data_IF_085872748966
#
_entry.id   IF_085872748966
#
_cell.length_a   1.000
_cell.length_b   1.000
_cell.length_c   1.000
_cell.angle_alpha   90.00
_cell.angle_beta   90.00
_cell.angle_gamma   90.00
#
_symmetry.space_group_name_H-M   'P 1'
#
loop_
_entity.id
_entity.type
_entity.pdbx_description
1 polymer ?
#
# COMPACT_ATOMS: atom_id res chain seq x y z
N UNK A 1 -8.11 11.78 31.18
CA UNK A 1 -6.60 11.76 31.57
C UNK A 1 -6.34 12.08 32.98
N UNK A 2 -5.89 11.90 33.27
CA UNK A 2 -4.99 12.19 34.46
C UNK A 2 -4.05 13.55 34.25
N UNK A 3 -3.94 14.08 35.01
CA UNK A 3 -2.77 15.37 35.01
C UNK A 3 -1.49 14.82 34.47
N UNK A 4 -1.10 14.06 34.71
CA UNK A 4 0.67 13.34 34.29
C UNK A 4 0.11 12.85 33.04
N UNK A 5 -1.31 12.18 32.53
CA UNK A 5 -0.90 11.62 31.68
C UNK A 5 -0.78 12.71 30.19
N UNK A 6 -1.34 13.99 30.74
CA UNK A 6 -1.31 15.06 29.60
C UNK A 6 0.22 15.68 29.80
N UNK A 7 0.87 15.79 31.14
CA UNK A 7 1.51 16.48 31.14
C UNK A 7 3.02 15.47 30.37
N UNK A 8 2.92 14.03 29.97
CA UNK A 8 4.06 13.15 29.81
C UNK A 8 3.53 13.19 28.17
N UNK A 9 2.45 12.80 27.87
CA UNK A 9 2.02 13.15 26.33
C UNK A 9 2.86 14.98 25.93
N UNK A 10 2.52 15.80 26.43
CA UNK A 10 2.73 17.39 25.96
C UNK A 10 4.41 17.45 25.77
N UNK A 11 5.26 16.82 27.04
CA UNK A 11 6.51 17.27 26.84
C UNK A 11 7.54 16.04 25.68
N UNK A 12 6.60 14.91 25.35
CA UNK A 12 6.95 14.17 24.10
C UNK A 12 6.14 15.05 22.73
N UNK A 13 5.51 15.52 22.79
CA UNK A 13 4.83 15.74 21.59
C UNK A 13 5.86 16.97 20.57
N UNK A 14 6.47 17.90 21.65
CA UNK A 14 7.45 18.49 20.53
C UNK A 14 8.61 18.01 20.50
N UNK A 15 9.36 17.34 20.94
CA UNK A 15 10.29 16.49 20.18
C UNK A 15 9.93 15.34 19.46
N UNK A 16 8.96 14.87 19.37
CA UNK A 16 8.16 14.33 17.91
C UNK A 16 7.52 14.86 17.09
N UNK A 17 7.01 16.25 16.93
CA UNK A 17 7.55 16.64 15.75
C UNK A 17 8.32 17.15 14.95
N UNK A 18 9.24 17.83 16.45
CA UNK A 18 10.69 18.30 15.80
C UNK A 18 11.39 16.70 14.83
N UNK A 19 11.61 15.66 15.80
CA UNK A 19 12.09 14.22 14.46
C UNK A 19 11.26 13.84 13.10
N UNK A 20 9.88 14.24 13.61
CA UNK A 20 8.87 13.68 12.60
C UNK A 20 9.09 14.94 11.42
N UNK A 21 9.55 16.01 11.44
CA UNK A 21 9.47 17.18 10.59
C UNK A 21 10.94 16.77 9.91
N UNK A 22 11.76 16.81 10.67
CA UNK A 22 13.31 17.15 10.25
C UNK A 22 13.78 15.56 9.51
N UNK A 23 12.75 14.11 9.96
CA UNK A 23 13.10 13.22 9.07
C UNK A 23 12.37 13.02 7.40
N UNK A 24 11.13 14.06 8.00
CA UNK A 24 10.15 14.30 6.75
C UNK A 24 10.74 14.78 5.53
N UNK A 25 11.62 15.45 5.84
CA UNK A 25 12.39 16.71 5.09
C UNK A 25 13.69 16.09 4.36
N UNK A 26 14.59 15.54 5.46
CA UNK A 26 15.28 14.53 5.08
C UNK A 26 15.79 13.34 4.20
N UNK A 27 14.19 13.07 4.42
CA UNK A 27 13.57 12.03 3.50
C UNK A 27 13.09 12.14 1.62
N UNK A 28 12.05 13.17 2.00
CA UNK A 28 11.71 14.17 0.69
C UNK A 28 13.21 14.28 0.10
N UNK A 29 14.12 15.00 0.82
CA UNK A 29 15.24 15.62 -0.10
C UNK A 29 16.15 14.02 -1.04
N UNK A 30 15.70 13.31 -0.05
CA UNK A 30 16.71 11.88 -1.00
C UNK A 30 15.91 11.60 -1.91
N UNK A 31 14.70 11.46 -1.70
CA UNK A 31 14.33 11.10 -2.93
C UNK A 31 14.13 12.15 -3.80
N UNK A 32 13.81 12.95 -3.49
CA UNK A 32 14.02 14.04 -4.67
C UNK A 32 15.15 13.94 -5.74
N UNK A 33 16.20 13.52 -4.90
CA UNK A 33 17.52 13.94 -5.69
C UNK A 33 17.55 12.67 -6.44
N UNK A 34 17.35 11.38 -5.92
CA UNK A 34 17.32 9.76 -6.48
C UNK A 34 15.91 9.76 -7.42
N UNK A 35 15.06 11.07 -8.00
CA UNK A 35 14.35 10.43 -8.86
C UNK A 35 13.80 11.60 -9.76
N UNK A 36 15.12 12.81 -9.34
CA UNK A 36 15.46 14.02 -10.01
C UNK A 36 15.32 13.90 -11.69
N UNK A 37 15.56 12.85 -12.42
CA UNK A 37 15.58 12.27 -13.72
C UNK A 37 13.75 12.79 -14.67
N UNK A 38 13.46 11.72 -13.29
CA UNK A 38 11.71 11.77 -13.49
C UNK A 38 10.94 12.88 -12.85
N UNK A 39 11.83 13.77 -12.20
CA UNK A 39 10.90 15.33 -12.65
C UNK A 39 11.61 15.99 -14.08
N UNK A 40 12.30 15.81 -14.72
CA UNK A 40 12.59 17.11 -15.81
C UNK A 40 11.47 17.34 -16.24
N UNK A 41 11.59 18.75 -16.22
CA UNK A 41 9.89 19.17 -17.09
C UNK A 41 8.47 19.78 -16.14
N UNK A 42 8.87 18.73 -14.83
CA UNK A 42 7.84 19.54 -14.24
C UNK A 42 8.06 21.23 -13.26
N UNK A 43 7.13 21.87 -13.23
CA UNK A 43 7.34 23.50 -11.91
C UNK A 43 6.90 22.92 -10.75
N UNK A 44 7.84 23.42 -9.30
CA UNK A 44 8.00 23.33 -7.71
C UNK A 44 6.67 23.39 -7.83
N UNK A 45 5.86 23.58 -8.25
CA UNK A 45 4.43 23.60 -7.68
C UNK A 45 3.71 21.97 -7.85
N UNK A 46 4.25 21.45 -9.13
CA UNK A 46 3.65 20.01 -9.50
C UNK A 46 4.60 19.26 -8.81
N UNK A 47 5.57 19.34 -8.26
CA UNK A 47 6.85 18.70 -7.33
C UNK A 47 6.19 18.65 -5.73
N UNK A 48 5.50 19.58 -5.22
CA UNK A 48 5.13 20.01 -4.37
C UNK A 48 3.83 19.10 -4.18
N UNK A 49 3.07 19.26 -5.31
CA UNK A 49 1.88 18.47 -5.28
C UNK A 49 2.25 16.87 -5.58
N UNK A 50 3.22 16.65 -5.76
CA UNK A 50 3.42 15.06 -6.08
C UNK A 50 3.57 14.54 -4.24
N UNK A 51 4.28 15.42 -3.96
CA UNK A 51 5.04 14.82 -2.31
C UNK A 51 3.64 15.00 -1.58
N UNK A 52 3.02 15.98 -1.37
CA UNK A 52 1.35 16.18 -0.76
C UNK A 52 0.49 14.45 -0.91
N UNK A 53 0.53 14.39 -2.18
CA UNK A 53 -0.10 13.30 -2.32
C UNK A 53 0.28 11.82 -2.22
N UNK A 54 1.83 11.72 -2.42
CA UNK A 54 2.72 10.58 -2.10
C UNK A 54 2.98 10.50 -0.40
N UNK A 55 2.84 11.59 0.40
CA UNK A 55 2.97 11.56 1.82
C UNK A 55 2.78 10.40 2.56
N UNK A 56 1.69 9.58 2.88
CA UNK A 56 1.03 8.27 3.53
C UNK A 56 2.27 7.50 3.06
N UNK A 57 3.08 7.56 2.09
CA UNK A 57 4.33 6.39 1.35
C UNK A 57 5.30 6.28 2.92
N UNK A 58 5.53 7.78 2.54
CA UNK A 58 6.84 9.04 3.26
C UNK A 58 6.33 8.33 5.08
N UNK A 59 5.52 8.43 5.38
CA UNK A 59 5.12 8.24 6.80
C UNK A 59 5.35 6.83 7.13
N UNK A 60 5.27 5.81 6.68
CA UNK A 60 5.47 4.26 6.72
C UNK A 60 6.48 4.23 7.49
N UNK A 61 8.00 5.09 7.12
CA UNK A 61 9.37 4.78 7.17
C UNK A 61 9.52 5.74 7.92
N UNK A 62 8.98 7.14 8.16
CA UNK A 62 9.36 8.18 8.99
C UNK A 62 8.91 7.97 10.58
N UNK A 63 7.78 7.59 10.73
CA UNK A 63 6.94 7.33 11.58
C UNK A 63 7.87 7.16 12.73
N UNK A 64 7.81 5.49 12.55
CA UNK A 64 8.43 4.72 13.49
C UNK A 64 10.02 5.20 14.03
N UNK A 65 10.17 5.55 13.22
CA UNK A 65 11.99 6.05 13.61
C UNK A 65 11.86 7.10 14.55
N UNK A 66 10.93 8.38 13.66
CA UNK A 66 10.82 9.84 14.69
C UNK A 66 10.07 9.49 15.99
N UNK A 67 9.08 8.52 15.91
CA UNK A 67 8.40 7.84 17.30
C UNK A 67 9.30 7.37 18.20
N UNK A 68 10.66 6.41 17.98
CA UNK A 68 11.72 5.88 18.38
C UNK A 68 12.36 6.84 19.20
N UNK A 69 13.01 8.15 18.62
CA UNK A 69 13.92 9.17 19.03
C UNK A 69 13.42 9.83 19.68
N UNK A 70 12.33 10.34 19.49
CA UNK A 70 11.29 11.23 20.30
C UNK A 70 11.19 10.68 21.69
N UNK A 71 10.88 9.17 21.81
CA UNK A 71 10.09 8.36 23.54
C UNK A 71 11.71 8.40 23.66
N UNK A 72 12.70 8.21 23.33
CA UNK A 72 14.46 7.86 24.13
C UNK A 72 14.67 9.51 24.33
N UNK A 73 14.44 10.29 23.77
CA UNK A 73 14.66 11.68 23.78
C UNK A 73 14.12 11.85 25.28
N UNK A 74 12.58 12.21 25.15
CA UNK A 74 11.30 12.44 26.32
C UNK A 74 11.76 11.61 27.39
N UNK A 75 11.96 10.13 27.82
CA UNK A 75 12.08 9.62 29.07
C UNK A 75 13.11 9.78 29.48
N UNK A 76 14.25 10.09 28.39
CA UNK A 76 15.79 10.27 28.92
C UNK A 76 15.83 11.51 29.92
N UNK A 77 15.06 12.87 29.52
CA UNK A 77 15.04 14.03 29.93
C UNK A 77 14.23 13.54 31.36
N UNK A 78 13.10 12.81 31.27
CA UNK A 78 12.93 12.69 32.99
C UNK A 78 13.44 11.94 33.28
N UNK A 79 14.15 10.86 33.09
CA UNK A 79 14.92 10.59 33.61
C UNK A 79 16.35 11.24 34.22
N UNK A 80 16.37 12.09 33.25
CA UNK A 80 17.99 13.04 33.49
C UNK A 80 17.34 14.05 35.39
N UNK A 81 16.34 14.84 34.83
CA UNK A 81 15.69 15.51 36.28
C UNK A 81 14.74 14.69 37.07
N UNK A 82 15.53 13.36 37.60
CA UNK A 82 15.23 12.36 38.52
C UNK A 82 13.36 12.70 38.50
N UNK A 83 12.74 12.98 37.67
CA UNK A 83 11.35 12.99 37.73
C UNK A 83 10.58 11.52 37.47
N UNK A 84 11.67 10.46 36.86
CA UNK A 84 10.85 9.19 37.45
C UNK A 84 10.91 8.48 38.39
N UNK A 85 11.90 9.32 39.49
CA UNK A 85 12.34 8.24 40.86
C UNK A 85 10.80 9.09 41.72
N UNK A 86 10.75 10.39 41.45
CA UNK A 86 10.04 11.28 42.53
C UNK A 86 8.23 10.68 41.94
N UNK A 87 8.06 10.37 40.87
CA UNK A 87 6.39 9.88 40.32
C UNK A 87 6.14 8.00 40.90
N UNK A 88 7.76 7.77 40.82
CA UNK A 88 7.79 5.97 41.88
C UNK A 88 7.31 6.31 42.91
N UNK A 89 8.15 7.12 43.86
CA UNK A 89 7.93 7.38 45.19
C UNK A 89 6.82 7.86 45.73
N UNK A 90 6.02 8.26 44.68
CA UNK A 90 4.38 8.72 45.17
C UNK A 90 3.48 7.37 44.50
N UNK A 91 4.30 6.20 44.21
CA UNK A 91 3.21 4.96 44.38
C UNK A 91 3.11 4.61 42.75
N UNK A 92 3.81 5.47 41.66
CA UNK A 92 2.79 5.25 40.32
C UNK A 92 4.01 4.24 39.98
N UNK A 93 3.62 3.02 39.57
CA UNK A 93 3.96 1.77 38.72
C UNK A 93 4.68 2.28 37.51
N UNK A 94 5.64 1.41 36.71
CA UNK A 94 6.20 1.79 35.61
C UNK A 94 5.15 1.54 34.24
N UNK A 95 4.14 0.43 34.34
CA UNK A 95 3.14 0.61 33.70
C UNK A 95 2.21 1.17 33.36
N UNK A 96 2.22 2.03 34.63
CA UNK A 96 1.07 3.21 34.48
C UNK A 96 1.44 4.50 33.76
N UNK A 97 2.89 5.01 34.07
CA UNK A 97 3.84 5.74 33.56
C UNK A 97 3.79 5.52 31.99
N UNK A 98 4.04 4.05 31.40
CA UNK A 98 3.65 3.83 29.94
C UNK A 98 3.03 3.66 29.72
N UNK A 99 1.36 3.74 30.00
CA UNK A 99 0.45 3.86 29.38
C UNK A 99 0.06 5.11 28.68
N UNK A 100 0.15 6.20 29.13
CA UNK A 100 0.19 7.16 27.93
C UNK A 100 0.88 7.41 26.92
N UNK A 101 2.01 6.56 26.46
CA UNK A 101 2.79 6.38 25.14
C UNK A 101 2.46 4.84 24.79
N UNK A 102 1.96 4.23 24.74
CA UNK A 102 1.59 2.88 24.90
C UNK A 102 0.04 3.39 24.16
N UNK A 103 -0.77 4.30 24.63
CA UNK A 103 -1.58 4.67 24.07
C UNK A 103 -1.95 5.69 22.63
N UNK A 104 -0.51 6.17 22.90
CA UNK A 104 -0.31 6.76 21.44
C UNK A 104 0.39 6.24 19.91
N UNK A 105 1.20 4.80 20.79
CA UNK A 105 1.65 4.41 19.19
C UNK A 105 0.43 2.96 18.84
N UNK A 106 -0.40 2.78 19.65
CA UNK A 106 -2.00 2.17 19.22
C UNK A 106 -2.53 3.22 18.09
N UNK A 107 -2.70 4.21 18.68
CA UNK A 107 -3.42 5.57 18.36
C UNK A 107 -2.42 5.77 16.48
N UNK A 108 -1.36 5.75 16.67
CA UNK A 108 -0.28 5.85 15.53
C UNK A 108 -0.01 4.64 14.86
N UNK A 109 -0.49 3.36 15.33
CA UNK A 109 -1.14 2.35 14.54
C UNK A 109 -2.13 2.60 13.79
N UNK A 110 -3.07 2.79 14.27
CA UNK A 110 -4.38 2.97 13.77
C UNK A 110 -4.29 3.63 12.94
N UNK A 111 -3.70 5.24 12.71
CA UNK A 111 -3.70 6.25 11.76
C UNK A 111 -3.13 5.90 10.84
N UNK A 112 -1.66 5.10 10.59
CA UNK A 112 -0.87 4.40 9.99
C UNK A 112 -2.12 3.74 9.08
N UNK A 113 -2.60 2.68 9.42
CA UNK A 113 -3.75 1.28 8.44
C UNK A 113 -4.76 2.08 7.83
N UNK A 114 -5.50 3.40 8.35
CA UNK A 114 -6.12 4.15 7.78
C UNK A 114 -5.67 4.84 6.68
N UNK A 115 -4.50 5.46 7.10
CA UNK A 115 -4.04 6.11 5.88
C UNK A 115 -3.38 5.47 4.53
N UNK A 116 -2.63 4.03 5.02
CA UNK A 116 -2.43 3.08 4.16
C UNK A 116 -3.51 2.72 3.23
N UNK A 117 -4.68 2.15 3.50
CA UNK A 117 -5.41 1.44 2.95
C UNK A 117 -6.79 2.56 2.04
N UNK A 118 -6.73 3.84 2.70
CA UNK A 118 -7.71 4.66 2.32
C UNK A 118 -6.85 6.08 1.24
N UNK A 119 -5.87 6.51 2.14
CA UNK A 119 -5.25 7.52 1.58
C UNK A 119 -4.22 6.99 0.30
N UNK A 120 -3.37 6.17 0.61
CA UNK A 120 -1.85 5.73 -0.01
C UNK A 120 -2.48 5.50 -1.36
N UNK A 121 -3.87 4.49 -1.73
CA UNK A 121 -3.82 3.97 -3.28
C UNK A 121 -4.53 5.08 -4.04
N UNK A 122 -5.07 6.31 -3.80
CA UNK A 122 -5.50 7.15 -4.31
C UNK A 122 -4.24 8.15 -4.58
N UNK A 123 -3.48 8.59 -3.64
CA UNK A 123 -2.08 9.53 -3.88
C UNK A 123 -1.11 9.25 -4.60
N UNK A 124 -0.94 7.62 -4.92
CA UNK A 124 -0.11 7.27 -5.54
C UNK A 124 -0.73 7.38 -7.56
N UNK A 125 -2.16 6.92 -7.16
CA UNK A 125 -2.29 7.03 -8.76
C UNK A 125 -2.28 8.62 -9.10
N UNK A 126 -2.75 9.94 -8.15
CA UNK A 126 -2.41 10.98 -8.77
C UNK A 126 -1.16 11.31 -8.85
N UNK A 127 -0.15 10.82 -8.08
CA UNK A 127 1.40 11.41 -8.17
C UNK A 127 1.98 10.85 -9.45
N UNK A 128 1.80 9.66 -9.60
CA UNK A 128 2.20 8.63 -10.85
C UNK A 128 1.47 10.04 -12.01
N UNK A 129 0.45 10.02 -11.78
CA UNK A 129 -0.11 11.07 -13.21
C UNK A 129 0.26 12.41 -13.34
N UNK A 130 1.06 13.50 -12.44
CA UNK A 130 1.72 14.33 -12.49
C UNK A 130 3.44 13.91 -12.62
N UNK A 131 3.72 12.88 -12.29
CA UNK A 131 4.81 12.42 -12.93
C UNK A 131 4.94 11.69 -14.44
N UNK A 132 4.34 11.41 -14.69
CA UNK A 132 4.02 11.17 -16.12
C UNK A 132 3.61 12.48 -17.33
N UNK A 133 3.23 13.94 -16.51
CA UNK A 133 3.03 15.26 -17.09
C UNK A 133 1.90 15.31 -17.91
N UNK A 134 0.74 15.10 -17.41
CA UNK A 134 -0.54 14.86 -17.69
C UNK A 134 -1.19 16.08 -16.99
N UNK A 135 -1.80 17.25 -17.64
CA UNK A 135 -1.57 18.41 -16.96
C UNK A 135 -2.85 18.21 -16.39
N UNK A 136 -3.73 17.53 -16.00
CA UNK A 136 -4.91 17.93 -15.21
C UNK A 136 -5.49 16.70 -14.71
N UNK A 137 -6.25 16.82 -13.28
CA UNK A 137 -6.32 15.48 -12.06
C UNK A 137 -7.68 14.59 -13.19
N UNK A 138 -8.53 15.48 -13.88
CA UNK A 138 -9.66 14.61 -14.14
C UNK A 138 -9.30 14.09 -15.62
N UNK A 139 -8.12 14.68 -16.21
CA UNK A 139 -8.17 13.66 -17.43
C UNK A 139 -6.87 11.98 -16.89
N UNK A 140 -6.03 12.57 -16.03
CA UNK A 140 -4.87 11.84 -15.97
C UNK A 140 -5.23 10.34 -14.84
N UNK A 141 -6.93 10.46 -14.94
CA UNK A 141 -6.63 8.86 -14.61
C UNK A 141 -6.92 7.22 -15.25
N UNK A 142 -6.81 8.24 -16.68
CA UNK A 142 -6.70 6.99 -17.72
C UNK A 142 -4.89 6.19 -17.69
N UNK A 143 -5.30 4.56 -17.57
CA UNK A 143 -4.02 3.74 -17.34
C UNK A 143 -4.10 3.47 -19.59
N UNK A 144 -3.13 3.14 -19.55
CA UNK A 144 -3.18 3.17 -21.71
C UNK A 144 -2.59 1.54 -21.41
N UNK A 145 -3.00 1.20 -22.82
CA UNK A 145 -2.30 -0.74 -22.65
C UNK A 145 -2.83 -1.97 -21.34
N UNK A 146 -3.96 -1.57 -21.35
CA UNK A 146 -4.26 -2.30 -20.23
C UNK A 146 -4.27 -3.80 -20.69
N UNK A 147 -4.01 -4.87 -20.32
CA UNK A 147 -4.40 -6.34 -20.39
C UNK A 147 -4.68 -7.14 -19.25
N UNK A 148 -6.12 -7.23 -19.32
CA UNK A 148 -6.29 -8.17 -17.73
C UNK A 148 -7.12 -9.56 -18.32
N UNK A 149 -6.52 -10.46 -17.06
CA UNK A 149 -7.19 -11.78 -17.39
C UNK A 149 -8.09 -12.20 -16.55
N UNK A 150 -9.50 -12.94 -16.72
CA UNK A 150 -10.00 -13.48 -15.54
C UNK A 150 -10.03 -14.91 -15.75
N UNK A 151 -8.90 -15.93 -15.26
CA UNK A 151 -8.78 -17.26 -15.74
C UNK A 151 -10.34 -17.90 -14.88
N UNK A 152 -11.20 -17.43 -13.99
CA UNK A 152 -12.34 -18.06 -13.67
C UNK A 152 -13.43 -18.36 -14.79
N UNK A 153 -13.46 -16.93 -15.56
CA UNK A 153 -14.42 -16.73 -16.58
C UNK A 153 -13.64 -16.85 -18.02
N UNK A 154 -12.42 -17.40 -18.08
CA UNK A 154 -11.80 -17.64 -19.06
C UNK A 154 -11.81 -16.49 -20.03
N UNK A 155 -11.71 -15.55 -19.56
CA UNK A 155 -11.75 -14.20 -20.65
C UNK A 155 -10.87 -13.11 -20.61
N UNK A 156 -9.84 -12.68 -21.87
CA UNK A 156 -9.04 -11.91 -21.48
C UNK A 156 -9.80 -10.48 -22.50
N UNK A 157 -8.92 -9.33 -21.83
CA UNK A 157 -9.45 -7.83 -22.04
C UNK A 157 -8.07 -7.24 -22.26
N UNK A 158 -8.13 -7.06 -23.78
CA UNK A 158 -7.12 -6.09 -24.20
C UNK A 158 -7.72 -4.18 -24.07
N UNK A 159 -7.67 -3.27 -23.76
CA UNK A 159 -8.32 -2.33 -23.12
C UNK A 159 -7.17 -0.97 -23.85
N UNK A 160 -7.32 -0.36 -24.52
CA UNK A 160 -6.38 0.84 -24.78
C UNK A 160 -6.31 1.94 -23.99
N UNK A 161 -7.53 2.24 -23.47
CA UNK A 161 -7.59 3.17 -22.38
C UNK A 161 -8.66 2.83 -21.58
N UNK A 162 -8.42 3.01 -19.92
CA UNK A 162 -8.94 2.50 -19.12
C UNK A 162 -9.21 3.78 -17.33
N UNK A 163 -10.03 4.24 -17.34
CA UNK A 163 -9.94 4.98 -16.37
C UNK A 163 -10.66 3.81 -14.80
N UNK A 164 -10.09 3.81 -14.23
CA UNK A 164 -10.47 3.08 -12.90
C UNK A 164 -11.31 3.87 -11.92
N UNK A 165 -11.68 5.01 -12.02
CA UNK A 165 -12.20 6.12 -11.18
C UNK A 165 -13.58 6.24 -11.52
N UNK A 166 -13.89 6.60 -12.59
CA UNK A 166 -15.17 6.26 -13.72
C UNK A 166 -15.34 5.22 -13.94
N UNK A 167 -14.85 4.16 -14.19
CA UNK A 167 -15.34 3.03 -14.74
C UNK A 167 -15.12 2.70 -16.49
N UNK A 168 -14.31 4.21 -16.96
CA UNK A 168 -14.87 3.84 -18.46
C UNK A 168 -13.77 3.55 -18.98
N UNK A 169 -13.65 2.90 -20.09
CA UNK A 169 -13.45 2.48 -21.29
C UNK A 169 -13.13 2.91 -22.65
N UNK A 170 -12.11 3.77 -23.15
CA UNK A 170 -12.28 3.73 -24.63
C UNK A 170 -10.76 3.31 -25.49
N UNK A 171 -11.25 3.18 -26.78
CA UNK A 171 -10.61 2.79 -27.92
C UNK A 171 -9.33 4.41 -28.00
N UNK A 172 -8.37 3.86 -28.77
CA UNK A 172 -7.51 4.80 -28.39
C UNK A 172 -6.94 5.07 -30.41
N UNK A 173 -7.52 5.94 -30.87
CA UNK A 173 -6.95 5.43 -32.53
C UNK A 173 -7.58 4.17 -33.18
N UNK A 174 -6.50 3.55 -33.98
CA UNK A 174 -8.00 2.29 -34.41
C UNK A 174 -7.76 0.92 -33.53
N UNK A 175 -6.96 1.36 -32.39
CA UNK A 175 -7.35 -0.21 -31.72
C UNK A 175 -8.20 -0.14 -31.01
N UNK A 176 -9.45 -0.81 -31.11
CA UNK A 176 -10.94 -1.06 -30.08
C UNK A 176 -10.44 -1.64 -28.63
N UNK A 177 -11.51 -1.33 -27.65
CA UNK A 177 -11.79 -2.33 -26.90
C UNK A 177 -11.86 -4.05 -27.44
N UNK A 178 -11.11 -4.90 -27.06
CA UNK A 178 -10.91 -6.04 -27.25
C UNK A 178 -11.63 -7.51 -26.09
N UNK A 179 -12.06 -8.24 -26.16
CA UNK A 179 -12.89 -8.94 -24.76
C UNK A 179 -13.06 -10.44 -25.78
N UNK A 180 -12.14 -11.23 -25.42
CA UNK A 180 -11.91 -12.40 -26.07
C UNK A 180 -12.53 -13.50 -24.88
N UNK A 181 -13.20 -14.36 -25.07
CA UNK A 181 -13.92 -15.56 -24.04
C UNK A 181 -12.86 -16.57 -24.84
N UNK A 182 -12.28 -17.72 -24.07
CA UNK A 182 -11.34 -18.82 -24.23
C UNK A 182 -12.40 -19.98 -23.63
N UNK A 183 -12.80 -20.74 -24.88
CA UNK A 183 -13.40 -22.09 -24.04
C UNK A 183 -12.39 -22.91 -24.07
N UNK A 184 -11.21 -23.09 -24.44
CA UNK A 184 -10.10 -23.92 -24.75
C UNK A 184 -8.85 -22.40 -24.62
N UNK A 185 -6.91 -22.73 -23.94
CA UNK A 185 -6.45 -22.06 -24.01
C UNK A 185 -6.16 -21.74 -25.70
N UNK A 186 -6.37 -22.54 -26.69
CA UNK A 186 -5.84 -22.02 -28.35
C UNK A 186 -7.16 -21.44 -29.05
N UNK A 187 -8.32 -21.29 -28.42
CA UNK A 187 -9.25 -20.51 -29.33
C UNK A 187 -10.10 -19.82 -28.98
N UNK A 188 -10.29 -18.38 -29.23
CA UNK A 188 -11.66 -17.75 -28.79
C UNK A 188 -13.02 -18.11 -29.16
N UNK A 189 -13.66 -18.50 -28.06
CA UNK A 189 -15.25 -18.79 -28.76
C UNK A 189 -15.77 -17.66 -29.23
N UNK A 190 -16.00 -16.61 -28.29
CA UNK A 190 -16.68 -14.95 -28.68
C UNK A 190 -15.53 -13.89 -28.46
N UNK A 191 -15.57 -12.82 -29.09
CA UNK A 191 -14.90 -11.94 -29.39
C UNK A 191 -16.44 -10.64 -29.06
N UNK A 192 -15.69 -9.68 -28.44
CA UNK A 192 -16.14 -8.61 -28.84
C UNK A 192 -15.38 -7.11 -28.34
N UNK A 193 -15.23 -6.46 -29.97
CA UNK A 193 -14.95 -5.23 -30.14
C UNK A 193 -15.46 -3.61 -30.14
N UNK A 194 -15.30 -3.05 -28.99
CA UNK A 194 -16.07 -2.40 -28.81
C UNK A 194 -15.19 -0.85 -28.89
N UNK A 195 -15.53 0.95 -29.47
CA UNK A 195 -14.92 1.95 -29.08
C UNK A 195 -14.82 2.24 -27.65
N UNK A 196 -15.81 2.44 -27.15
CA UNK A 196 -16.26 2.91 -25.64
C UNK A 196 -17.28 1.50 -24.70
N UNK A 197 -16.62 1.62 -23.45
CA UNK A 197 -17.57 0.71 -22.35
C UNK A 197 -17.36 1.62 -21.34
N UNK A 198 -18.39 1.61 -20.04
CA UNK A 198 -18.64 2.19 -19.13
C UNK A 198 -19.35 1.01 -18.15
N UNK A 199 -19.16 0.76 -16.54
CA UNK A 199 -19.57 0.35 -15.71
C UNK A 199 -20.56 0.75 -15.11
N UNK A 200 -21.80 0.23 -14.90
CA UNK A 200 -22.78 0.26 -14.52
C UNK A 200 -23.67 -0.65 -13.81
N UNK A 201 -24.25 -0.81 -13.06
CA UNK A 201 -25.01 -1.51 -12.09
C UNK A 201 -24.54 -2.94 -12.23
N UNK A 202 -23.19 -2.97 -11.88
CA UNK A 202 -22.82 -3.68 -11.44
C UNK A 202 -22.34 -5.21 -12.83
N UNK A 203 -22.30 -4.38 -13.94
CA UNK A 203 -21.72 -5.04 -15.40
C UNK A 203 -21.37 -3.77 -16.25
N UNK A 204 -20.77 -4.25 -17.05
CA UNK A 204 -20.07 -3.69 -18.36
C UNK A 204 -21.28 -3.60 -19.64
N UNK A 205 -21.62 -2.15 -19.79
CA UNK A 205 -22.38 -1.54 -21.17
C UNK A 205 -21.04 -0.96 -21.96
N UNK A 206 -21.22 -1.53 -23.40
CA UNK A 206 -20.39 -0.88 -24.50
C UNK A 206 -21.18 -0.18 -25.37
N UNK A 207 -20.77 0.72 -25.60
CA UNK A 207 -21.32 1.83 -26.24
C UNK A 207 -20.60 1.99 -27.98
N UNK A 208 -20.79 2.82 -28.86
CA UNK A 208 -20.88 3.45 -29.63
C UNK A 208 -20.08 4.78 -29.26
N UNK A 209 -18.94 5.04 -29.53
CA UNK A 209 -17.82 6.30 -29.36
C UNK A 209 -18.37 7.35 -30.01
N UNK A 210 -18.66 8.45 -29.29
CA UNK A 210 -19.69 10.01 -29.67
C UNK A 210 -18.67 10.66 -30.56
N UNK A 211 -18.90 10.56 -32.14
CA UNK A 211 -18.24 10.90 -33.02
C UNK A 211 -17.55 9.44 -33.79
N UNK A 212 -17.47 8.92 -33.66
CA UNK A 212 -17.24 7.60 -34.26
C UNK A 212 -17.72 7.04 -35.06
N UNK A 213 -17.80 6.15 -36.21
CA UNK A 213 -18.83 5.20 -37.20
C UNK A 213 -18.70 3.89 -36.36
N UNK A 214 -17.88 3.79 -35.62
CA UNK A 214 -17.61 2.30 -34.87
C UNK A 214 -19.03 1.70 -33.99
N UNK A 215 -19.39 0.52 -34.66
CA UNK A 215 -20.44 0.12 -34.23
C UNK A 215 -19.99 -1.45 -32.77
N UNK A 216 -20.50 -1.51 -32.07
CA UNK A 216 -20.03 -2.74 -30.72
C UNK A 216 -20.32 -3.62 -31.72
N UNK A 217 -19.22 -4.44 -32.02
CA UNK A 217 -19.24 -5.89 -32.99
C UNK A 217 -18.88 -6.99 -31.44
N UNK A 218 -19.94 -8.06 -31.74
CA UNK A 218 -19.85 -9.28 -31.47
C UNK A 218 -19.96 -10.66 -32.51
N UNK A 219 -18.30 -11.04 -32.01
CA UNK A 219 -18.58 -12.19 -33.29
C UNK A 219 -18.61 -14.06 -32.28
N UNK A 220 -19.42 -14.13 -32.58
CA UNK A 220 -20.05 -15.65 -31.79
C UNK A 220 -18.89 -16.56 -32.55
N UNK A 221 -18.59 -17.95 -31.75
CA UNK A 221 -18.07 -19.03 -32.76
C UNK A 221 -16.58 -19.07 -33.30
N UNK A 222 -16.33 -18.19 -32.77
CA UNK A 222 -14.55 -17.07 -33.54
C UNK A 222 -13.78 -18.49 -33.89
N UNK A 223 -13.30 -18.65 -34.82
CA UNK A 223 -12.17 -19.70 -35.23
C UNK A 223 -11.53 -19.14 -35.95
N UNK A 224 -10.12 -18.90 -35.00
CA UNK A 224 -8.81 -18.33 -35.87
C UNK A 224 -8.73 -19.21 -37.25
N UNK A 225 -8.62 -18.90 -38.53
CA UNK A 225 -8.37 -19.73 -39.71
C UNK A 225 -7.88 -18.26 -40.32
N UNK A 226 -6.28 -18.64 -41.02
CA UNK A 226 -5.53 -17.69 -41.45
C UNK A 226 -6.18 -17.32 -42.55
N UNK A 227 -6.41 -15.89 -42.36
CA UNK A 227 -7.81 -14.79 -43.27
C UNK A 227 -9.16 -14.40 -42.23
N UNK A 228 -9.53 -13.38 -42.43
CA UNK A 228 -10.65 -12.89 -42.06
C UNK A 228 -11.57 -13.72 -43.01
N UNK A 229 -12.29 -14.65 -41.52
CA UNK A 229 -13.19 -15.89 -42.55
C UNK A 229 -14.48 -14.76 -42.61
N UNK A 230 -14.99 -14.79 -44.10
CA UNK A 230 -16.06 -13.71 -44.57
C UNK A 230 -17.32 -14.70 -44.64
N UNK A 231 -17.35 -15.51 -43.36
CA UNK A 231 -18.75 -16.12 -42.96
C UNK A 231 -19.12 -16.26 -41.31
N UNK A 232 -18.26 -15.67 -40.54
CA UNK A 232 -19.04 -15.68 -39.29
C UNK A 232 -20.25 -14.72 -38.96
N UNK A 233 -20.84 -15.49 -38.11
CA UNK A 233 -22.43 -14.10 -37.66
C UNK A 233 -21.74 -13.16 -36.83
N UNK A 234 -21.63 -12.09 -37.41
CA UNK A 234 -21.40 -10.95 -37.01
C UNK A 234 -22.45 -9.74 -36.59
N UNK A 235 -22.66 -9.72 -35.51
CA UNK A 235 -23.78 -9.29 -34.62
C UNK A 235 -23.22 -7.64 -34.49
N UNK A 236 -23.86 -6.75 -34.57
CA UNK A 236 -23.78 -5.04 -34.64
C UNK A 236 -24.80 -4.64 -34.01
N UNK A 237 -23.73 -3.68 -32.91
CA UNK A 237 -25.08 -3.03 -32.05
C UNK A 237 -25.06 -1.68 -31.48
N UNK A 238 -25.76 -0.72 -31.57
CA UNK A 238 -25.40 0.66 -30.67
C UNK A 238 -24.95 0.50 -29.55
N UNK A 239 -25.60 -0.59 -28.52
CA UNK A 239 -25.26 -0.48 -27.20
C UNK A 239 -25.51 -1.96 -27.05
N UNK A 240 -24.84 -2.43 -26.37
CA UNK A 240 -24.76 -3.76 -25.58
C UNK A 240 -24.11 -3.94 -24.10
N UNK A 241 -25.16 -4.70 -23.29
CA UNK A 241 -25.16 -4.49 -21.85
C UNK A 241 -24.44 -6.03 -21.33
N UNK A 242 -23.69 -6.11 -21.10
CA UNK A 242 -23.01 -7.39 -20.75
C UNK A 242 -23.24 -7.73 -19.25
N UNK A 243 -24.20 -8.05 -18.46
CA UNK A 243 -24.53 -8.36 -17.33
C UNK A 243 -23.59 -9.63 -16.67
N UNK A 244 -23.40 -10.56 -17.67
CA UNK A 244 -22.29 -11.03 -16.80
C UNK A 244 -20.72 -10.95 -16.57
N UNK A 245 -20.30 -9.55 -17.02
CA UNK A 245 -19.26 -9.62 -16.78
C UNK A 245 -19.21 -8.28 -15.72
N UNK A 246 -18.85 -9.17 -14.47
CA UNK A 246 -18.81 -8.85 -13.31
C UNK A 246 -17.21 -8.03 -12.80
N UNK A 247 -16.46 -8.17 -13.76
CA UNK A 247 -15.45 -8.11 -13.27
C UNK A 247 -14.88 -5.92 -13.22
N UNK A 248 -14.95 -5.91 -12.19
CA UNK A 248 -15.01 -4.83 -11.41
C UNK A 248 -13.81 -3.30 -11.84
N UNK A 249 -13.90 -2.31 -12.36
CA UNK A 249 -12.63 -1.66 -11.91
C UNK A 249 -11.85 -1.22 -10.98
N UNK A 250 -12.06 -1.64 -9.86
CA UNK A 250 -11.18 -2.20 -8.97
C UNK A 250 -10.52 -3.72 -8.91
N UNK A 251 -11.00 -4.57 -9.52
CA UNK A 251 -10.15 -5.94 -9.81
C UNK A 251 -9.50 -5.80 -11.68
N UNK A 252 -9.81 -4.75 -12.45
CA UNK A 252 -9.05 -4.57 -13.21
C UNK A 252 -7.60 -3.65 -13.34
N UNK A 253 -7.77 -2.98 -11.85
CA UNK A 253 -6.75 -2.13 -11.68
C UNK A 253 -5.74 -3.07 -10.74
N UNK A 254 -6.47 -3.42 -9.90
CA UNK A 254 -6.21 -4.77 -8.96
C UNK A 254 -5.03 -5.56 -9.87
N UNK A 255 -5.29 -5.80 -10.68
CA UNK A 255 -4.08 -7.18 -11.77
C UNK A 255 -3.17 -6.29 -12.52
N UNK A 256 -3.36 -5.27 -12.67
CA UNK A 256 -2.39 -3.91 -12.90
C UNK A 256 -0.97 -4.30 -12.26
N UNK A 257 -1.69 -3.72 -10.83
CA UNK A 257 -0.78 -3.54 -9.70
C UNK A 257 -0.03 -4.75 -8.96
N UNK A 258 -1.04 -5.97 -9.16
CA UNK A 258 -0.16 -7.33 -8.24
C UNK A 258 0.51 -7.96 -9.75
N UNK A 259 0.35 -8.17 -11.00
CA UNK A 259 0.87 -8.61 -11.75
C UNK A 259 2.83 -8.39 -11.70
N UNK A 260 2.91 -7.05 -11.18
CA UNK A 260 4.68 -6.62 -11.37
C UNK A 260 4.85 -7.24 -9.62
N UNK A 261 4.20 -7.78 -8.27
CA UNK A 261 4.99 -7.89 -7.56
C UNK A 261 5.58 -9.67 -7.68
N UNK A 262 5.02 -9.82 -8.71
CA UNK A 262 5.39 -11.58 -9.09
C UNK A 262 7.12 -11.21 -10.09
N UNK A 263 7.26 -10.19 -10.18
CA UNK A 263 8.94 -9.99 -11.02
C UNK A 263 9.58 -9.51 -10.15
N UNK A 264 10.63 -10.20 -10.29
CA UNK A 264 11.71 -10.22 -9.05
C UNK A 264 12.34 -9.36 -9.39
N UNK A 265 12.94 -8.61 -10.50
CA UNK A 265 12.78 -7.61 -11.05
C UNK A 265 12.71 -6.02 -10.54
N UNK A 266 11.24 -6.21 -10.32
CA UNK A 266 10.89 -5.12 -10.14
C UNK A 266 10.70 -4.66 -8.77
N UNK A 267 11.53 -3.61 -8.72
CA UNK A 267 12.39 -2.92 -7.13
C UNK A 267 11.19 -2.11 -6.54
N UNK A 268 10.31 -1.80 -7.77
CA UNK A 268 9.36 -0.91 -6.72
C UNK A 268 8.02 -1.41 -5.75
N UNK A 269 8.27 -0.89 -4.36
CA UNK A 269 7.09 -1.23 -3.97
C UNK A 269 5.85 -0.68 -4.70
N UNK A 270 4.79 -2.00 -4.95
CA UNK A 270 3.58 -1.45 -5.16
C UNK A 270 2.82 -1.36 -4.19
N UNK A 271 2.15 -0.49 -3.95
CA UNK A 271 1.00 -0.44 -2.49
C UNK A 271 -0.71 -1.24 -3.13
N UNK A 272 -0.60 -2.60 -3.19
CA UNK A 272 -1.62 -2.72 -3.34
C UNK A 272 -2.75 -3.13 -2.01
N UNK A 273 -3.90 -2.58 -2.16
CA UNK A 273 -4.85 -2.61 -0.90
C UNK A 273 -5.68 -4.03 -1.10
N UNK A 274 -6.07 -4.13 0.86
CA UNK A 274 -6.41 -5.81 0.87
C UNK A 274 -7.63 -6.13 0.01
N UNK A 275 -8.68 -4.67 -0.40
CA UNK A 275 -9.69 -5.24 -1.32
C UNK A 275 -9.32 -5.62 -2.98
N UNK A 276 -7.99 -4.99 -3.23
CA UNK A 276 -7.48 -5.23 -4.53
C UNK A 276 -6.92 -6.83 -4.67
N UNK A 277 -5.69 -7.52 -3.44
CA UNK A 277 -5.65 -8.61 -3.27
C UNK A 277 -6.74 -9.93 -3.23
N UNK A 278 -7.51 -9.46 -2.14
CA UNK A 278 -9.15 -10.20 -2.44
C UNK A 278 -9.77 -10.51 -3.63
N UNK A 279 -9.62 -9.48 -4.25
CA UNK A 279 -10.98 -9.49 -5.88
C UNK A 279 -9.44 -10.12 -6.55
N UNK A 280 -8.50 -10.21 -7.16
CA UNK A 280 -7.48 -11.10 -7.48
C UNK A 280 -7.69 -12.23 -7.51
N UNK A 281 -7.45 -12.67 -5.73
CA UNK A 281 -7.54 -14.24 -5.41
C UNK A 281 -8.91 -14.62 -5.93
N UNK A 282 -9.77 -13.66 -5.90
CA UNK A 282 -11.02 -14.32 -6.51
C UNK A 282 -11.28 -14.46 -8.12
N UNK A 283 -10.81 -13.88 -8.90
CA UNK A 283 -10.80 -14.00 -10.24
C UNK A 283 -9.60 -15.17 -10.83
N UNK A 284 -8.78 -15.08 -10.21
CA UNK A 284 -7.52 -16.34 -9.78
C UNK A 284 -7.41 -17.51 -9.43
N UNK A 285 -8.90 -18.79 -9.16
CA UNK A 285 -8.34 -19.46 -8.15
C UNK A 285 -7.37 -20.63 -8.27
N UNK A 286 -6.43 -20.96 -9.22
CA UNK A 286 -5.69 -21.84 -9.97
C UNK A 286 -4.19 -21.04 -9.41
N UNK A 287 -4.32 -20.14 -8.40
CA UNK A 287 -3.20 -19.10 -8.70
C UNK A 287 -1.54 -20.24 -8.42
N UNK A 288 -0.28 -20.29 -8.76
CA UNK A 288 0.63 -21.12 -8.63
C UNK A 288 0.76 -20.84 -7.08
N UNK A 289 1.36 -21.92 -6.52
CA UNK A 289 1.71 -22.02 -5.21
C UNK A 289 3.01 -20.69 -4.49
N UNK A 290 3.48 -20.46 -5.84
CA UNK A 290 4.67 -19.57 -5.24
C UNK A 290 4.11 -17.95 -5.42
N UNK A 291 3.16 -17.78 -6.03
CA UNK A 291 2.76 -16.71 -6.49
C UNK A 291 1.63 -16.09 -5.01
N UNK A 292 0.78 -17.16 -4.47
CA UNK A 292 0.19 -17.30 -3.33
C UNK A 292 0.91 -16.90 -2.34
N UNK A 293 1.81 -17.75 -2.12
CA UNK A 293 2.98 -17.32 -1.09
C UNK A 293 3.14 -15.93 -0.82
N UNK A 294 3.48 -15.44 -2.44
CA UNK A 294 3.70 -13.72 -1.91
C UNK A 294 2.70 -13.01 -1.89
N UNK A 295 1.27 -13.49 -2.36
CA UNK A 295 0.39 -12.49 -2.09
C UNK A 295 -0.17 -12.90 -0.60
N UNK A 296 -0.61 -13.78 0.15
CA UNK A 296 -0.56 -14.09 1.31
C UNK A 296 0.38 -13.31 2.50
N UNK A 297 1.86 -13.08 1.54
CA UNK A 297 2.36 -12.37 2.31
C UNK A 297 2.14 -10.83 2.47
N UNK A 298 1.97 -10.33 1.33
CA UNK A 298 1.73 -9.02 1.21
C UNK A 298 0.17 -8.71 2.20
N UNK A 299 -0.82 -9.50 2.02
CA UNK A 299 -1.88 -9.24 2.76
C UNK A 299 -1.08 -9.67 4.25
N UNK A 300 -0.15 -10.52 4.94
CA UNK A 300 -0.61 -10.17 6.44
C UNK A 300 0.66 -9.38 6.30
N UNK A 301 1.65 -8.72 5.54
CA UNK A 301 2.39 -8.11 6.09
C UNK A 301 1.48 -6.22 6.22
N UNK A 302 0.99 -6.27 5.44
CA UNK A 302 -0.72 -4.82 5.56
C UNK A 302 -0.70 -4.57 6.66
N UNK A 303 -1.30 -5.86 7.23
CA UNK A 303 -1.93 -6.25 8.65
C UNK A 303 -1.04 -5.37 9.86
N UNK A 304 0.14 -6.33 9.69
CA UNK A 304 1.67 -6.31 10.54
C UNK A 304 1.98 -4.97 10.53
N UNK A 305 2.59 -4.69 9.53
CA UNK A 305 3.19 -3.54 9.59
C UNK A 305 2.35 -1.88 10.06
N UNK A 306 1.38 -1.73 11.02
CA UNK A 306 1.10 -0.24 11.17
C UNK A 306 1.74 -0.99 13.05
N UNK A 307 1.43 -2.10 13.24
CA UNK A 307 1.54 -2.51 14.61
C UNK A 307 2.88 -1.82 14.79
N UNK A 308 4.19 -2.15 14.04
CA UNK A 308 5.85 -1.44 14.12
C UNK A 308 5.21 -0.20 15.23
N UNK A 309 4.46 0.77 14.79
CA UNK A 309 4.69 2.25 15.87
C UNK A 309 4.65 1.30 17.43
N UNK A 310 3.77 0.55 17.24
CA UNK A 310 3.54 -0.02 18.83
C UNK A 310 4.78 -0.87 19.22
N UNK A 311 5.38 -1.50 18.52
CA UNK A 311 6.44 -1.87 18.98
C UNK A 311 7.39 -1.55 19.71
N UNK A 312 8.00 0.07 18.31
CA UNK A 312 8.97 0.61 18.47
C UNK A 312 9.14 1.48 20.00
N UNK A 313 7.38 1.28 20.29
CA UNK A 313 6.71 2.26 21.51
C UNK A 313 7.22 1.54 22.74
N UNK A 314 6.79 -0.11 22.82
CA UNK A 314 7.09 -1.30 23.41
C UNK A 314 8.64 -1.37 23.78
N UNK A 315 9.40 -1.07 22.48
CA UNK A 315 10.99 -1.24 22.85
C UNK A 315 11.93 0.31 23.56
N UNK A 316 11.43 1.34 23.23
CA UNK A 316 11.74 2.55 23.83
C UNK A 316 11.31 2.42 25.21
N UNK A 317 10.60 2.34 25.80
CA UNK A 317 10.29 2.04 27.33
C UNK A 317 11.48 1.93 28.47
N UNK A 318 11.69 0.38 28.11
CA UNK A 318 12.76 -0.17 28.96
C UNK A 318 14.37 0.11 28.58
N UNK A 319 14.69 0.44 27.52
CA UNK A 319 15.76 1.35 27.30
C UNK A 319 15.87 2.76 27.69
N UNK A 320 14.97 3.30 28.01
CA UNK A 320 15.01 4.50 28.34
C UNK A 320 14.67 5.10 29.52
N UNK A 321 14.25 3.68 30.00
CA UNK A 321 13.70 3.76 31.57
C UNK A 321 15.16 3.61 32.32
N UNK A 322 15.64 4.62 33.90
CA UNK A 322 16.62 4.45 34.54
C UNK A 322 16.50 3.14 35.43
N UNK A 323 17.83 2.53 34.78
CA UNK A 323 18.38 1.64 35.79
C UNK A 323 19.30 1.89 36.79
N UNK A 324 18.59 2.24 37.32
CA UNK A 324 20.16 2.63 38.79
C UNK A 324 21.15 3.56 38.08
N UNK A 325 22.05 2.70 37.94
CA UNK A 325 24.08 2.92 37.71
C UNK A 325 24.31 3.41 36.51
N UNK A 326 23.33 3.13 35.34
CA UNK A 326 23.84 2.73 33.73
C UNK A 326 23.71 4.36 33.49
N UNK A 327 24.71 4.30 32.67
CA UNK A 327 25.01 5.67 31.72
C UNK A 327 23.42 5.82 30.83
N UNK A 328 22.48 7.18 30.63
CA UNK A 328 21.93 7.04 29.98
C UNK A 328 21.99 7.15 28.35
N UNK A 329 22.98 7.74 28.21
CA UNK A 329 23.13 7.59 26.61
C UNK A 329 23.38 5.79 25.76
N UNK A 330 23.77 5.00 27.30
CA UNK A 330 23.87 3.66 26.53
C UNK A 330 22.86 3.20 26.78
N UNK A 331 21.83 3.07 27.28
CA UNK A 331 20.08 2.76 27.32
C UNK A 331 19.54 3.43 26.49
N UNK A 332 19.73 4.84 25.52
CA UNK A 332 19.38 5.11 24.13
C UNK A 332 20.10 4.61 23.01
N UNK A 333 21.41 4.17 22.80
CA UNK A 333 21.84 3.71 22.15
C UNK A 333 21.48 1.67 22.09
N UNK A 334 21.31 1.64 23.07
CA UNK A 334 20.97 0.11 23.26
C UNK A 334 19.43 -0.05 22.57
N UNK A 335 18.78 0.87 22.88
CA UNK A 335 17.32 1.43 22.36
C UNK A 335 17.27 1.24 20.75
N UNK A 336 18.15 2.32 20.15
CA UNK A 336 18.71 2.41 18.99
C UNK A 336 18.98 1.02 18.49
N UNK A 337 19.52 0.11 18.73
CA UNK A 337 20.17 -1.28 18.35
C UNK A 337 19.40 -1.96 18.37
N UNK A 338 18.17 -2.24 19.07
CA UNK A 338 17.51 -3.15 19.42
C UNK A 338 16.34 -2.41 18.09
N UNK A 339 15.91 -1.57 18.01
CA UNK A 339 14.93 -1.51 16.85
C UNK A 339 15.46 -1.54 15.81
N UNK A 340 16.54 -1.10 15.45
CA UNK A 340 17.65 -1.42 13.84
C UNK A 340 17.20 -3.03 13.78
N UNK A 341 18.06 -3.99 14.68
CA UNK A 341 17.89 -5.15 14.51
C UNK A 341 16.28 -5.80 14.37
N UNK A 342 15.19 -4.79 15.45
CA UNK A 342 13.24 -5.32 15.16
C UNK A 342 13.51 -5.22 13.55
N UNK A 343 13.52 -4.14 12.88
CA UNK A 343 13.56 -3.46 11.28
C UNK A 343 14.56 -4.61 10.18
N UNK A 344 15.42 -4.98 10.27
CA UNK A 344 16.35 -6.03 9.83
C UNK A 344 15.44 -7.03 10.16
N UNK A 345 15.08 -7.92 10.93
CA UNK A 345 14.68 -8.70 11.11
C UNK A 345 13.30 -9.25 10.26
N UNK A 346 12.65 -7.95 10.30
CA UNK A 346 11.20 -7.90 9.52
C UNK A 346 11.63 -8.00 8.29
N UNK A 347 12.73 -7.48 7.54
CA UNK A 347 12.63 -6.93 6.11
C UNK A 347 13.64 -8.75 5.74
N UNK A 348 14.41 -9.00 6.89
CA UNK A 348 14.72 -10.31 6.32
C UNK A 348 13.92 -11.96 6.21
N UNK A 349 12.99 -11.71 7.25
CA UNK A 349 11.57 -12.37 7.63
C UNK A 349 10.69 -12.32 6.54
N UNK A 350 10.34 -11.20 5.26
CA UNK A 350 9.42 -11.28 4.12
C UNK A 350 10.40 -11.17 2.86
N UNK A 351 11.78 -11.26 2.91
CA UNK A 351 12.69 -11.82 2.32
C UNK A 351 12.64 -13.58 2.31
N UNK A 352 12.71 -13.84 3.18
CA UNK A 352 12.01 -15.82 2.77
C UNK A 352 10.52 -16.70 2.50
N UNK A 353 9.85 -15.15 2.13
CA UNK A 353 8.59 -15.41 1.91
C UNK A 353 8.36 -16.87 0.16
N UNK A 354 7.86 -17.95 0.99
CA UNK A 354 7.96 -19.53 0.34
C UNK A 354 8.83 -20.03 1.03
N UNK A 355 9.97 -19.93 1.72
CA UNK A 355 9.92 -21.22 2.40
C UNK A 355 9.60 -21.24 3.72
N UNK A 356 8.67 -20.60 4.30
CA UNK A 356 7.73 -20.48 5.41
C UNK A 356 6.24 -20.10 5.02
N UNK A 357 5.89 -20.00 5.94
CA UNK A 357 4.21 -19.55 5.89
C UNK A 357 4.22 -18.07 5.78
N UNK A 358 2.96 -17.39 5.25
CA UNK A 358 3.36 -15.84 5.10
C UNK A 358 3.17 -15.12 6.41
N UNK A 359 2.26 -16.03 7.11
CA UNK A 359 1.61 -15.38 8.48
C UNK A 359 2.76 -15.41 9.54
N UNK A 360 3.87 -16.80 9.44
CA UNK A 360 5.20 -16.49 10.12
C UNK A 360 6.11 -15.13 9.80
N UNK A 361 6.12 -15.14 8.55
CA UNK A 361 7.02 -14.05 7.81
C UNK A 361 6.76 -12.92 8.36
N UNK A 362 5.12 -12.26 8.58
CA UNK A 362 4.79 -10.79 9.09
C UNK A 362 4.77 -10.80 10.52
N UNK A 363 4.03 -12.10 11.18
CA UNK A 363 3.94 -11.75 12.22
C UNK A 363 5.07 -11.88 13.36
N UNK A 364 5.98 -12.80 12.69
CA UNK A 364 6.87 -13.77 14.19
C UNK A 364 8.02 -12.10 14.86
N UNK A 365 8.48 -11.37 13.86
CA UNK A 365 8.96 -10.14 14.01
C UNK A 365 8.55 -9.54 14.91
N UNK A 366 7.24 -8.77 15.15
CA UNK A 366 6.57 -8.55 15.95
C UNK A 366 6.16 -9.11 17.44
N UNK A 367 5.86 -10.47 17.45
CA UNK A 367 5.64 -11.05 18.61
C UNK A 367 6.55 -11.46 19.27
N UNK A 368 7.87 -11.96 18.69
CA UNK A 368 8.99 -11.62 19.54
C UNK A 368 9.36 -10.51 19.82
N UNK A 369 9.97 -9.49 19.41
CA UNK A 369 10.31 -8.32 19.78
C UNK A 369 9.40 -7.57 21.04
N UNK A 370 7.48 -7.44 20.46
CA UNK A 370 6.71 -7.04 21.06
C UNK A 370 6.42 -8.39 22.68
N UNK A 371 7.01 -9.46 22.93
CA UNK A 371 6.84 -10.16 23.71
C UNK A 371 8.30 -10.31 24.85
N UNK A 372 9.37 -9.82 24.27
CA UNK A 372 10.13 -9.55 24.99
C UNK A 372 10.54 -8.28 25.27
N UNK A 373 9.88 -7.24 25.03
CA UNK A 373 9.70 -5.65 25.61
C UNK A 373 8.60 -5.69 26.40
N UNK A 374 7.47 -6.50 26.29
CA UNK A 374 6.37 -6.30 27.34
C UNK A 374 7.18 -7.30 28.68
N UNK A 375 7.91 -8.61 28.63
CA UNK A 375 8.67 -9.00 29.57
C UNK A 375 9.63 -7.44 30.20
N UNK A 376 10.11 -7.29 29.50
CA UNK A 376 11.06 -6.30 30.36
C UNK A 376 10.43 -5.39 31.12
N UNK A 377 9.61 -4.43 30.21
CA UNK A 377 8.38 -3.98 31.02
C UNK A 377 7.98 -3.87 32.65
N UNK A 378 7.38 -5.41 32.59
CA UNK A 378 7.26 -5.74 33.58
C UNK A 378 8.50 -6.37 34.59
N UNK A 379 9.99 -6.63 34.22
CA UNK A 379 10.93 -6.80 35.22
C UNK A 379 11.46 -4.90 35.53
N UNK A 380 11.05 -3.73 34.57
CA UNK A 380 11.83 -2.33 35.06
C UNK A 380 10.88 -2.73 36.57
N UNK A 381 11.29 -2.93 37.44
CA UNK A 381 11.00 -2.18 39.25
C UNK A 381 11.41 -1.31 39.76
#
# INVERSE_FOLDING_TARGET
MRLLDRYLIREWLFPFLICLTGFMVLWIAFDLINDLDEFEGLGVAEIARFYWMTLPEHFFVVMPVSLLLSLLYAINQHSRYHEFIAIRNAGVGMFRMSAPYLLIGILLSVGLYSSNEYWLPTGLRQGKAIRDGQETPLDSGWLTDVKFRNDKAKRNWQIPAFNPTTGELRAVGNNPILIEWKWDDTQPERVIMAPAGRWEDGGWTFNMAKGMDDQVILIKDYAPTEGFPETQPITQHESLRMGEFNESPIQIEGELKIAPLFDKRAHKRWSVSLAEIDGYRRIHPNIAQEKKAILDAQYQARLAEPLTCLIVVMIAIPFAAPSGRRNAAVGVAAGIVVCLAFFMVQQMSMAFVGQYSAHIAAWAPHAIFGGISAWQITKVR
#
